data_IF_397668928998
#
_entry.id   IF_397668928998
#
_cell.length_a   1.000
_cell.length_b   1.000
_cell.length_c   1.000
_cell.angle_alpha   90.00
_cell.angle_beta   90.00
_cell.angle_gamma   90.00
#
_symmetry.space_group_name_H-M   'P 1'
#
loop_
_entity.id
_entity.type
_entity.pdbx_description
1 polymer ?
#
# COMPACT_ATOMS: atom_id res chain seq x y z
N UNK A 1 18.35 -1.25 -3.83
CA UNK A 1 18.48 -0.92 -2.31
C UNK A 1 19.08 -1.94 -1.54
N UNK A 2 20.03 -1.68 -0.35
CA UNK A 2 20.22 -2.50 0.76
C UNK A 2 18.76 -2.44 0.98
N UNK A 3 18.78 -3.99 2.25
CA UNK A 3 18.00 -3.71 3.35
C UNK A 3 18.27 -2.59 4.49
N UNK A 4 19.05 -2.35 4.72
CA UNK A 4 18.81 -0.81 5.58
C UNK A 4 18.40 0.67 5.33
N UNK A 5 18.66 0.83 3.70
CA UNK A 5 18.13 1.83 2.90
C UNK A 5 16.07 1.57 3.32
N UNK A 6 16.21 0.08 3.05
CA UNK A 6 14.25 0.10 3.12
C UNK A 6 14.36 0.49 4.49
N UNK A 7 14.35 -0.26 5.84
CA UNK A 7 14.42 -0.01 7.04
C UNK A 7 14.36 1.74 6.88
N UNK A 8 15.03 2.94 6.53
CA UNK A 8 15.55 3.90 6.68
C UNK A 8 14.09 4.22 6.10
N UNK A 9 13.53 3.63 4.80
CA UNK A 9 12.12 4.29 4.15
C UNK A 9 11.01 3.91 5.00
N UNK A 10 11.12 2.77 5.44
CA UNK A 10 10.37 2.30 6.42
C UNK A 10 9.67 3.26 7.80
N UNK A 11 11.09 3.48 7.95
CA UNK A 11 10.84 4.33 9.38
C UNK A 11 10.71 6.18 9.01
N UNK A 12 10.73 6.21 8.23
CA UNK A 12 9.99 7.27 7.49
C UNK A 12 8.87 7.69 7.30
N UNK A 13 8.48 6.88 6.41
CA UNK A 13 6.95 6.55 6.29
C UNK A 13 6.26 6.41 7.43
N UNK A 14 6.25 5.66 8.99
CA UNK A 14 5.81 5.31 10.35
C UNK A 14 5.70 6.46 10.52
N UNK A 15 7.29 7.29 10.75
CA UNK A 15 7.15 8.57 11.56
C UNK A 15 6.57 9.70 10.95
N UNK A 16 6.26 9.63 9.38
CA UNK A 16 5.35 11.22 9.01
C UNK A 16 3.90 10.50 8.82
N UNK A 17 3.89 9.47 8.57
CA UNK A 17 2.42 9.21 9.26
C UNK A 17 1.82 9.60 10.02
N UNK A 18 2.48 9.47 11.25
CA UNK A 18 2.25 9.45 12.62
C UNK A 18 2.18 11.38 12.62
N UNK A 19 3.09 11.83 12.07
CA UNK A 19 3.24 13.68 12.51
C UNK A 19 2.36 14.16 11.46
N UNK A 20 2.08 13.67 10.52
CA UNK A 20 1.28 14.70 9.46
C UNK A 20 -0.15 14.02 9.27
N UNK A 21 -0.39 13.00 9.33
CA UNK A 21 -1.93 12.30 9.47
C UNK A 21 -2.85 12.86 9.65
N UNK A 22 -4.02 13.61 10.27
CA UNK A 22 -4.72 14.11 10.67
C UNK A 22 -5.70 13.02 12.28
N UNK A 23 -6.08 12.25 11.52
CA UNK A 23 -6.22 10.70 12.44
C UNK A 23 -6.21 9.30 12.06
N UNK A 24 -4.88 9.16 11.81
CA UNK A 24 -4.40 8.07 11.33
C UNK A 24 -5.03 6.56 11.81
N UNK A 25 -5.02 6.83 13.56
CA UNK A 25 -6.15 5.98 13.65
C UNK A 25 -7.19 5.46 13.89
N UNK A 26 -7.73 6.22 13.34
CA UNK A 26 -9.49 6.26 13.46
C UNK A 26 -10.34 4.69 13.33
N UNK A 27 -9.32 3.90 12.14
CA UNK A 27 -9.41 2.51 11.66
C UNK A 27 -9.10 1.19 12.25
N UNK A 28 -8.16 1.76 12.63
CA UNK A 28 -6.44 1.35 13.25
C UNK A 28 -5.97 1.50 14.65
N UNK A 29 -6.15 0.74 15.85
CA UNK A 29 -5.32 0.97 17.01
C UNK A 29 -3.68 1.50 16.55
N UNK A 30 -2.78 1.79 17.41
CA UNK A 30 -1.68 2.51 17.07
C UNK A 30 -0.65 0.97 17.60
N UNK A 31 -1.23 0.45 18.48
CA UNK A 31 -0.42 -1.53 18.76
C UNK A 31 -0.40 -1.86 17.49
N UNK A 32 -1.79 -2.04 17.26
CA UNK A 32 -1.66 -3.10 15.77
C UNK A 32 -0.94 -2.51 14.65
N UNK A 33 -0.77 -1.38 14.39
CA UNK A 33 -0.31 -0.56 13.15
C UNK A 33 1.20 -0.85 13.72
N UNK A 34 1.61 -0.68 14.45
CA UNK A 34 3.21 -0.60 15.13
C UNK A 34 3.81 -2.01 15.10
N UNK A 35 2.81 -3.44 15.68
CA UNK A 35 2.87 -4.70 14.91
C UNK A 35 3.08 -5.03 14.28
N UNK A 36 2.44 -4.94 12.86
CA UNK A 36 2.41 -4.45 11.60
C UNK A 36 3.80 -3.97 10.86
N UNK A 37 4.19 -2.61 11.44
CA UNK A 37 5.05 -2.01 10.82
C UNK A 37 6.55 -2.98 11.15
N UNK A 38 6.80 -3.92 12.37
CA UNK A 38 7.34 -4.24 13.02
C UNK A 38 7.88 -5.65 12.16
N UNK A 39 6.56 -6.16 11.99
CA UNK A 39 6.57 -7.52 10.88
C UNK A 39 7.09 -6.95 10.04
N UNK A 40 7.08 -6.16 9.29
CA UNK A 40 7.73 -5.60 8.02
C UNK A 40 8.90 -5.80 8.19
N UNK A 41 9.73 -5.06 9.51
CA UNK A 41 10.86 -4.51 9.38
C UNK A 41 11.72 -6.11 9.49
N UNK A 42 11.42 -6.93 10.39
CA UNK A 42 11.76 -8.49 10.44
C UNK A 42 11.77 -9.00 9.10
N UNK A 43 10.89 -8.47 8.10
CA UNK A 43 10.82 -9.50 7.00
C UNK A 43 12.26 -8.68 5.76
N UNK A 44 12.08 -7.53 6.13
CA UNK A 44 12.69 -6.57 4.55
C UNK A 44 14.43 -7.12 4.98
N UNK A 45 14.81 -7.56 5.51
CA UNK A 45 16.30 -8.64 4.66
C UNK A 45 16.13 -9.87 3.66
N UNK A 46 15.02 -10.08 3.71
CA UNK A 46 14.34 -11.53 3.02
C UNK A 46 13.48 -11.51 1.70
N UNK A 47 12.63 -10.48 1.95
CA UNK A 47 11.88 -9.74 0.78
C UNK A 47 12.70 -9.49 -0.27
N UNK A 48 12.33 -9.16 -1.55
CA UNK A 48 11.68 -8.45 -2.99
C UNK A 48 11.55 -6.92 -2.87
N UNK A 49 11.92 -6.18 -3.03
CA UNK A 49 11.75 -4.67 -3.27
C UNK A 49 10.33 -4.72 -3.83
N UNK A 50 9.92 -5.61 -4.72
CA UNK A 50 8.00 -5.07 -4.16
C UNK A 50 7.40 -5.82 -3.30
N UNK A 51 7.90 -6.98 -2.53
CA UNK A 51 7.26 -7.38 -1.46
C UNK A 51 7.48 -6.10 -0.73
N UNK A 52 8.14 -5.33 -0.41
CA UNK A 52 8.46 -4.60 0.69
C UNK A 52 7.54 -3.24 0.67
N UNK A 53 7.46 -3.31 -0.85
CA UNK A 53 6.52 -1.99 -1.42
C UNK A 53 5.17 -2.25 -0.92
N UNK A 54 4.59 -3.86 -1.52
CA UNK A 54 3.20 -4.68 -1.52
C UNK A 54 3.50 -4.42 0.36
N UNK A 55 3.88 -4.38 1.25
CA UNK A 55 3.96 -4.36 2.80
C UNK A 55 3.61 -2.80 2.77
N UNK A 56 3.97 -1.86 2.31
CA UNK A 56 3.73 -0.65 2.69
C UNK A 56 2.84 -0.25 2.50
N UNK A 57 2.23 -0.73 0.80
CA UNK A 57 0.68 -0.20 0.41
C UNK A 57 -0.28 -1.29 1.70
N UNK A 58 0.03 -2.47 2.42
CA UNK A 58 -0.81 -2.71 3.12
C UNK A 58 -0.77 -1.81 4.51
N UNK A 59 0.19 -1.27 5.13
CA UNK A 59 0.11 -0.08 5.89
C UNK A 59 -0.53 0.78 5.82
N UNK A 60 -0.39 1.16 4.55
CA UNK A 60 -1.45 2.32 4.05
C UNK A 60 -2.69 1.82 4.36
N UNK A 61 -3.01 0.81 3.63
CA UNK A 61 -4.58 0.43 3.77
C UNK A 61 -5.11 0.08 5.07
N UNK A 62 -3.98 -0.31 6.33
CA UNK A 62 -4.62 -0.27 7.74
C UNK A 62 -4.97 0.87 8.19
N UNK A 63 -4.91 2.31 7.17
CA UNK A 63 -5.02 3.26 8.35
C UNK A 63 -6.61 3.58 8.30
N UNK A 64 -7.14 2.93 6.89
CA UNK A 64 -9.09 3.14 6.26
C UNK A 64 -9.51 4.22 6.57
N UNK A 65 -8.49 4.85 5.79
CA UNK A 65 -8.85 6.49 5.44
C UNK A 65 -8.99 6.39 4.37
N UNK A 66 -9.84 6.85 3.40
CA UNK A 66 -10.30 6.78 1.47
C UNK A 66 -9.13 8.07 1.19
N UNK A 67 -8.57 9.34 1.68
CA UNK A 67 -7.70 10.13 1.38
C UNK A 67 -6.35 9.41 1.21
N UNK A 68 -5.91 8.15 2.07
CA UNK A 68 -4.47 8.05 2.43
C UNK A 68 -3.83 7.31 1.37
N UNK A 69 -3.39 7.22 0.96
CA UNK A 69 -3.12 6.03 -0.89
C UNK A 69 -1.61 6.53 -0.95
N UNK A 70 -1.65 4.90 -1.26
CA UNK A 70 -0.19 4.66 -1.45
C UNK A 70 0.15 4.65 -3.12
N UNK A 71 0.86 5.84 -3.87
CA UNK A 71 1.10 6.17 -5.42
C UNK A 71 2.03 4.72 -5.65
N UNK A 72 1.04 3.84 -6.14
CA UNK A 72 2.03 2.65 -6.73
C UNK A 72 1.92 2.33 -8.22
N UNK A 73 1.05 3.19 -9.09
CA UNK A 73 0.46 3.78 -10.11
C UNK A 73 1.51 2.95 -11.40
N UNK A 74 2.86 4.29 -10.86
CA UNK A 74 4.07 4.43 -12.31
C UNK A 74 4.60 2.79 -11.66
N UNK A 75 4.61 2.03 -11.14
CA UNK A 75 5.49 0.73 -10.51
C UNK A 75 4.43 -0.67 -11.37
N UNK A 76 3.21 -0.14 -11.22
CA UNK A 76 2.39 -1.53 -12.25
C UNK A 76 1.54 -1.05 -13.36
N UNK A 77 2.31 0.18 -13.97
CA UNK A 77 1.73 0.64 -15.46
C UNK A 77 1.46 -0.51 -16.41
N UNK A 78 2.98 -1.40 -16.42
CA UNK A 78 2.60 -2.41 -16.79
C UNK A 78 2.34 -3.66 -16.93
N UNK A 79 1.45 -3.84 -15.72
CA UNK A 79 0.57 -4.77 -15.90
C UNK A 79 -0.98 -4.49 -15.41
N UNK A 80 -1.13 -3.26 -16.01
CA UNK A 80 -2.66 -2.83 -15.87
C UNK A 80 -3.26 -3.19 -16.87
N UNK A 81 -3.82 -4.19 -17.17
CA UNK A 81 -4.53 -4.37 -18.31
C UNK A 81 -5.99 -3.08 -18.47
N UNK A 82 -6.52 -2.48 -19.91
CA UNK A 82 -6.91 -1.44 -20.47
C UNK A 82 -8.43 -1.86 -19.78
N UNK A 83 -9.46 -2.55 -18.97
CA UNK A 83 -10.20 -2.99 -18.49
C UNK A 83 -10.70 -2.22 -17.72
N UNK A 84 -12.28 -1.56 -17.47
CA UNK A 84 -12.95 -1.09 -16.45
C UNK A 84 -14.07 -1.88 -16.25
N UNK A 85 -14.23 -2.43 -14.68
CA UNK A 85 -15.33 -2.88 -13.71
C UNK A 85 -16.03 -2.07 -13.36
N UNK A 86 -17.22 -3.30 -13.35
CA UNK A 86 -18.29 -2.26 -12.07
C UNK A 86 -18.97 -2.97 -11.79
N UNK A 87 -19.48 -2.84 -10.54
CA UNK A 87 -19.85 -4.02 -9.30
C UNK A 87 -21.49 -3.67 -9.22
N UNK A 88 -22.58 -4.71 -9.68
CA UNK A 88 -23.69 -5.41 -9.36
C UNK A 88 -24.03 -6.15 -8.64
N UNK A 89 -25.33 -5.90 -8.22
CA UNK A 89 -26.10 -6.99 -7.39
C UNK A 89 -25.55 -8.63 -7.29
N UNK A 90 -25.31 -9.07 -8.87
CA UNK A 90 -24.89 -10.40 -9.18
C UNK A 90 -23.81 -10.72 -9.76
N UNK A 91 -22.65 -9.39 -9.22
CA UNK A 91 -21.30 -9.69 -9.50
C UNK A 91 -20.28 -8.70 -10.42
N UNK A 92 -19.59 -8.60 -10.47
CA UNK A 92 -18.10 -7.96 -11.24
C UNK A 92 -18.55 -8.34 -12.85
N UNK A 93 -18.55 -7.01 -13.06
CA UNK A 93 -18.43 -7.11 -14.71
C UNK A 93 -17.57 -5.90 -15.64
N UNK A 94 -16.98 -6.91 -16.94
CA UNK A 94 -16.20 -5.64 -17.66
C UNK A 94 -17.41 -4.77 -18.60
N UNK A 95 -17.23 -3.92 -18.13
CA UNK A 95 -18.24 -2.86 -18.87
C UNK A 95 -16.88 -1.47 -19.83
N UNK A 96 -16.04 -1.52 -19.21
CA UNK A 96 -14.96 -0.55 -20.05
C UNK A 96 -13.88 -1.78 -20.95
N UNK A 97 -13.58 -1.26 -22.10
CA UNK A 97 -12.35 -1.70 -22.42
C UNK A 97 -11.61 -1.05 -23.42
N UNK A 98 -10.82 -0.28 -23.36
CA UNK A 98 -9.58 0.88 -24.28
C UNK A 98 -9.39 -0.06 -25.25
N UNK A 99 -8.97 0.59 -26.55
CA UNK A 99 -8.23 0.23 -27.58
C UNK A 99 -7.12 -0.29 -27.37
N UNK A 100 -6.15 -1.48 -27.59
CA UNK A 100 -4.71 -1.81 -27.48
C UNK A 100 -3.99 -0.19 -28.28
N UNK A 101 -3.40 0.23 -28.02
CA UNK A 101 -2.64 1.05 -28.87
C UNK A 101 -1.32 0.03 -29.42
#
# INVERSE_FOLDING_TARGET
MTAEKWREDLRFFTSEMERTHKNAFNAVSRGQFQAAVEELDKQIPTLEGHQIVAGLMRLTAMIGDGHTGFRWGPMAAEGVLPVGFDWFEDGIFVRRVAPSE
#
